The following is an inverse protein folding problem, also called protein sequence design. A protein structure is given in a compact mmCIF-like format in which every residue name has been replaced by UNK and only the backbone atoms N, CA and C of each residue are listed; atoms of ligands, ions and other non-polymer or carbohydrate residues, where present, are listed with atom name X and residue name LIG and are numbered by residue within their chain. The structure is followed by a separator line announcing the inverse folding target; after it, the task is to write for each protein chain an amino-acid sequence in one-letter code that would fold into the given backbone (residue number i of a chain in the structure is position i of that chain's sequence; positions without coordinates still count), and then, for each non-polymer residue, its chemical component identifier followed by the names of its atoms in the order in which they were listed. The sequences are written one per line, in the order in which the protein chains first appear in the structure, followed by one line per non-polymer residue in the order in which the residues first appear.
data_IF_155671729916
#
_entry.id   IF_155671729916
#
_cell.length_a   1.000
_cell.length_b   1.000
_cell.length_c   1.000
_cell.angle_alpha   90.00
_cell.angle_beta   90.00
_cell.angle_gamma   90.00
#
_symmetry.space_group_name_H-M   'P 1'
#
loop_
_entity.id
_entity.type
_entity.pdbx_description
1 polymer ?
#
# COMPACT_ATOMS: atom_id res chain seq x y z
N UNK A 1 14.75 20.71 -3.24
CA UNK A 1 14.33 19.33 -3.18
C UNK A 1 14.79 18.17 -4.26
N UNK A 2 14.97 17.24 -4.12
CA UNK A 2 15.32 16.51 -5.16
C UNK A 2 14.41 15.42 -5.88
N UNK A 3 13.89 14.81 -6.29
CA UNK A 3 13.25 14.10 -6.84
C UNK A 3 12.35 12.82 -5.73
N UNK A 4 13.55 12.28 -5.34
CA UNK A 4 13.73 11.60 -4.06
C UNK A 4 12.90 12.15 -2.67
N UNK A 5 13.04 13.23 -2.31
CA UNK A 5 12.46 13.95 -1.18
C UNK A 5 11.01 14.11 -1.25
N UNK A 6 10.72 14.40 -2.53
CA UNK A 6 9.38 14.68 -3.04
C UNK A 6 8.51 13.19 -2.80
N UNK A 7 9.35 12.37 -3.34
CA UNK A 7 8.50 10.78 -3.23
C UNK A 7 8.73 9.98 -1.90
N UNK A 8 9.53 10.47 -0.94
CA UNK A 8 9.54 10.19 0.04
C UNK A 8 8.44 10.98 1.16
N UNK A 9 8.33 12.16 0.73
CA UNK A 9 7.21 12.90 1.67
C UNK A 9 6.03 12.76 1.29
N UNK A 10 5.97 11.58 -0.55
CA UNK A 10 4.60 11.45 -0.30
C UNK A 10 4.25 10.05 0.17
N UNK A 11 5.70 9.45 0.38
CA UNK A 11 4.94 8.00 0.44
C UNK A 11 5.24 8.10 1.94
N UNK A 12 5.84 8.97 2.72
CA UNK A 12 5.54 9.12 4.79
C UNK A 12 4.34 9.81 4.67
N UNK A 13 3.40 10.64 3.58
CA UNK A 13 1.84 10.40 4.45
C UNK A 13 0.88 9.62 4.07
N UNK A 14 1.67 8.42 3.34
CA UNK A 14 0.47 7.41 2.49
C UNK A 14 0.81 6.24 3.62
N UNK A 15 1.88 6.25 4.48
CA UNK A 15 2.43 5.47 5.56
C UNK A 15 1.45 6.13 6.62
N UNK A 16 1.21 7.22 6.77
CA UNK A 16 0.95 8.20 7.88
C UNK A 16 -0.85 7.74 8.27
N UNK A 17 -1.18 7.87 7.01
CA UNK A 17 -2.34 7.14 6.70
C UNK A 17 -3.28 6.26 6.75
N UNK A 18 -2.46 5.13 5.90
CA UNK A 18 -2.42 3.89 6.25
C UNK A 18 -2.43 3.32 7.80
N UNK A 19 -1.79 4.08 8.73
CA UNK A 19 -1.48 3.91 10.20
C UNK A 19 -2.86 4.16 10.96
N UNK A 20 -3.42 5.66 10.56
CA UNK A 20 -4.83 5.77 10.78
C UNK A 20 -5.72 4.74 10.73
N UNK A 21 -5.77 4.07 9.81
CA UNK A 21 -7.08 3.05 8.90
C UNK A 21 -6.82 1.91 10.00
N UNK A 22 -5.45 1.32 9.89
CA UNK A 22 -5.01 0.30 11.11
C UNK A 22 -5.70 0.53 12.27
N UNK A 23 -5.81 1.61 13.11
CA UNK A 23 -6.10 2.09 14.00
C UNK A 23 -7.54 1.89 14.43
N UNK A 24 -8.33 2.28 13.27
CA UNK A 24 -9.89 2.25 12.93
C UNK A 24 -10.44 0.52 13.03
N UNK A 25 -9.69 -0.62 12.36
CA UNK A 25 -9.94 -1.53 12.10
C UNK A 25 -10.22 -2.34 13.64
N UNK A 26 -11.88 -2.55 13.80
CA UNK A 26 -12.37 -3.55 14.90
C UNK A 26 -12.41 -5.04 14.58
N UNK A 27 -12.83 -5.50 15.35
CA UNK A 27 -12.91 -7.05 15.85
C UNK A 27 -13.45 -7.86 15.00
N UNK A 28 -14.70 -6.90 14.84
CA UNK A 28 -15.51 -7.69 13.38
C UNK A 28 -15.12 -7.13 12.13
N UNK A 29 -14.37 -6.50 11.79
CA UNK A 29 -14.05 -6.31 10.04
C UNK A 29 -13.16 -7.28 9.57
N UNK A 30 -12.06 -7.84 11.02
CA UNK A 30 -11.48 -8.98 10.58
C UNK A 30 -11.59 -10.59 9.56
N UNK A 31 -13.21 -10.10 9.91
CA UNK A 31 -12.91 -11.56 9.32
C UNK A 31 -14.03 -11.33 8.03
N UNK A 32 -14.29 -9.50 7.56
CA UNK A 32 -14.58 -9.12 6.11
C UNK A 32 -14.09 -9.30 5.18
N UNK A 33 -14.67 -9.83 3.77
CA UNK A 33 -13.70 -9.78 2.59
C UNK A 33 -12.71 -8.47 2.13
N UNK A 34 -12.01 -8.72 1.40
CA UNK A 34 -11.04 -7.62 0.83
C UNK A 34 -11.75 -7.32 -0.69
N UNK A 35 -11.31 -6.22 -1.17
CA UNK A 35 -10.80 -6.17 -2.85
C UNK A 35 -10.20 -6.96 -3.22
N UNK A 36 -8.98 -7.62 -2.53
CA UNK A 36 -7.72 -8.55 -2.70
C UNK A 36 -8.39 -9.96 -2.39
N UNK A 37 -9.10 -10.42 -3.77
CA UNK A 37 -10.09 -12.01 -3.32
C UNK A 37 -9.28 -12.76 -2.50
N UNK A 38 -8.32 -13.24 -2.35
CA UNK A 38 -7.21 -14.15 -1.85
C UNK A 38 -7.38 -13.67 -0.20
N UNK A 39 -7.39 -12.42 0.30
CA UNK A 39 -6.81 -12.69 1.78
C UNK A 39 -8.29 -11.52 2.15
N UNK A 40 -8.96 -12.44 3.46
CA UNK A 40 -10.02 -11.63 4.57
C UNK A 40 -9.02 -10.45 5.32
N UNK A 41 -9.87 -9.29 6.09
CA UNK A 41 -9.33 -8.39 6.22
C UNK A 41 -8.23 -8.41 7.44
N UNK A 42 -8.01 -9.55 7.74
CA UNK A 42 -6.86 -9.93 8.90
C UNK A 42 -5.85 -10.14 8.19
N UNK A 43 -5.77 -10.84 7.09
CA UNK A 43 -5.03 -11.50 6.55
C UNK A 43 -4.14 -10.29 5.81
N UNK A 44 -5.02 -9.13 5.14
CA UNK A 44 -4.20 -7.55 4.71
C UNK A 44 -3.85 -6.80 5.70
N UNK A 45 -4.46 -7.18 7.07
CA UNK A 45 -3.58 -6.28 8.19
C UNK A 45 -2.50 -7.14 8.39
N UNK A 46 -2.42 -7.86 8.69
CA UNK A 46 -1.11 -8.90 8.85
C UNK A 46 -0.11 -8.68 7.80
N UNK A 47 -0.29 -8.41 6.29
CA UNK A 47 0.33 -8.12 5.79
C UNK A 47 0.72 -6.80 5.18
N UNK A 48 -0.30 -5.86 5.60
CA UNK A 48 0.22 -4.42 5.68
C UNK A 48 1.13 -3.99 6.57
N UNK A 49 1.10 -4.42 8.20
CA UNK A 49 2.12 -4.25 9.28
C UNK A 49 2.98 -4.84 9.03
N UNK A 50 3.22 -6.11 8.10
CA UNK A 50 4.35 -6.22 8.01
C UNK A 50 5.51 -5.92 6.61
N UNK A 51 4.61 -4.99 5.74
CA UNK A 51 5.47 -4.34 4.10
C UNK A 51 6.38 -3.75 4.65
N UNK A 52 6.27 -2.29 5.81
CA UNK A 52 6.97 -1.31 5.92
C UNK A 52 8.59 -2.23 6.16
N UNK A 53 8.38 -2.92 7.23
CA UNK A 53 9.93 -3.49 7.55
C UNK A 53 10.38 -4.12 6.54
N UNK A 54 9.89 -5.06 5.91
CA UNK A 54 10.32 -5.76 4.65
C UNK A 54 10.94 -4.77 3.84
N UNK A 55 10.26 -3.65 3.23
CA UNK A 55 10.85 -2.53 2.62
C UNK A 55 12.14 -1.92 3.03
N UNK A 56 11.99 -1.81 4.14
CA UNK A 56 13.39 -1.17 4.83
C UNK A 56 14.89 -1.87 4.91
N UNK A 57 13.86 -3.41 4.74
CA UNK A 57 15.43 -4.09 4.42
C UNK A 57 15.84 -4.25 2.83
N UNK A 58 14.73 -4.24 1.98
CA UNK A 58 15.24 -4.00 0.82
C UNK A 58 16.05 -2.83 0.21
N UNK A 59 15.36 -1.57 0.60
CA UNK A 59 16.25 -0.54 0.73
C UNK A 59 17.82 -0.35 1.21
N UNK A 60 18.16 -1.33 2.01
CA UNK A 60 19.03 -1.62 2.33
C UNK A 60 19.98 -2.47 1.77
N UNK A 61 19.35 -2.91 0.64
CA UNK A 61 19.93 -4.03 -0.31
C UNK A 61 19.99 -5.56 0.54
N UNK A 62 19.16 -5.55 1.76
CA UNK A 62 18.96 -7.11 2.55
C UNK A 62 17.89 -8.11 1.19
N UNK A 63 17.97 -9.79 1.43
CA UNK A 63 17.12 -10.20 1.14
C UNK A 63 15.74 -10.22 1.63
N UNK A 64 14.71 -10.33 1.00
CA UNK A 64 13.41 -10.45 1.82
C UNK A 64 12.47 -11.80 1.27
N UNK A 65 12.58 -12.55 2.32
CA UNK A 65 11.01 -13.97 1.90
C UNK A 65 10.28 -13.38 2.00
N UNK A 66 9.60 -13.09 0.74
CA UNK A 66 7.98 -12.51 0.74
C UNK A 66 6.86 -13.99 1.03
N UNK A 67 7.40 -15.13 0.79
CA UNK A 67 6.71 -16.29 0.47
C UNK A 67 6.57 -16.98 2.53
N UNK A 68 7.31 -16.59 3.05
CA UNK A 68 7.11 -16.83 4.57
C UNK A 68 5.66 -16.38 4.94
N UNK A 69 5.05 -17.04 6.27
CA UNK A 69 3.92 -17.19 6.92
C UNK A 69 3.99 -15.70 7.23
N UNK A 70 3.08 -14.53 7.25
CA UNK A 70 3.18 -13.63 8.63
C UNK A 70 2.45 -13.48 9.28
N UNK A 71 3.28 -13.04 10.29
CA UNK A 71 3.05 -13.23 11.79
C UNK A 71 1.85 -12.46 12.32
N UNK A 72 0.57 -13.05 13.00
CA UNK A 72 -0.88 -12.38 13.10
C UNK A 72 -0.52 -11.30 13.91
N UNK A 73 -0.87 -9.97 14.28
CA UNK A 73 -0.79 -9.12 14.75
C UNK A 73 -2.34 -8.57 15.59
N UNK A 74 -2.10 -8.82 16.77
CA UNK A 74 -3.42 -8.41 17.56
C UNK A 74 -3.62 -6.86 17.13
N UNK A 75 -4.27 -6.49 18.80
CA UNK A 75 -4.32 -5.16 19.29
C UNK A 75 -3.09 -4.07 18.51
N UNK A 76 -2.21 -4.20 18.61
CA UNK A 76 -0.95 -3.83 18.32
C UNK A 76 -0.59 -3.37 17.29
N UNK A 77 -1.35 -3.85 16.13
CA UNK A 77 -1.33 -3.14 14.91
C UNK A 77 -1.18 -2.20 14.46
N UNK A 78 -1.41 -0.76 14.59
CA UNK A 78 -1.42 0.62 13.78
C UNK A 78 0.33 1.10 14.39
N UNK A 79 0.67 0.59 15.78
CA UNK A 79 1.71 0.48 16.47
C UNK A 79 3.19 -0.10 15.71
N UNK A 80 2.49 -1.18 15.61
CA UNK A 80 3.21 -2.43 14.75
C UNK A 80 3.52 -1.75 13.55
N UNK A 81 2.82 -1.01 12.48
CA UNK A 81 3.02 -0.91 11.09
C UNK A 81 3.87 0.58 11.48
N UNK A 82 3.50 1.10 12.60
CA UNK A 82 4.20 2.75 12.67
C UNK A 82 5.70 2.63 12.92
N UNK A 83 6.01 1.62 13.52
CA UNK A 83 7.65 1.23 14.40
C UNK A 83 8.42 0.75 12.62
N UNK A 84 7.38 -0.17 12.03
CA UNK A 84 8.15 -0.60 10.44
C UNK A 84 8.16 0.61 9.43
N UNK A 85 7.17 1.34 9.69
CA UNK A 85 7.13 3.08 8.82
C UNK A 85 8.53 4.02 8.61
N UNK A 86 8.79 4.47 10.49
CA UNK A 86 9.22 5.32 10.94
C UNK A 86 11.22 3.98 10.41
N UNK A 87 10.86 3.11 10.31
CA UNK A 87 12.21 2.20 9.78
C UNK A 87 12.73 2.21 8.76
N UNK A 88 11.56 2.15 7.98
CA UNK A 88 11.53 2.41 6.53
C UNK A 88 11.72 3.65 5.63
N UNK A 89 11.87 4.84 6.65
CA UNK A 89 11.75 6.09 6.17
C UNK A 89 13.30 6.61 6.42
N UNK A 90 13.37 5.70 7.86
CA UNK A 90 15.35 5.99 8.38
C UNK A 90 15.83 5.12 7.31
N UNK A 91 15.79 4.41 6.77
CA UNK A 91 16.58 3.32 5.56
C UNK A 91 16.64 4.30 4.55
N UNK A 92 15.58 5.04 4.06
CA UNK A 92 15.68 5.98 2.52
C UNK A 92 16.23 7.39 3.00
N UNK A 93 16.66 8.03 4.34
CA UNK A 93 17.26 8.78 4.66
C UNK A 93 19.21 8.25 4.37
N UNK A 94 18.98 6.82 4.94
CA UNK A 94 20.74 6.44 4.55
C UNK A 94 21.27 5.71 3.54
N UNK A 95 20.35 6.12 2.43
CA UNK A 95 20.66 6.36 1.15
C UNK A 95 21.02 7.30 0.58
N UNK A 96 22.48 7.08 -0.53
CA UNK A 96 22.93 7.78 -1.30
C UNK A 96 21.82 7.87 -2.38
N UNK A 97 22.27 9.20 -3.32
CA UNK A 97 21.52 9.47 -4.70
C UNK A 97 22.42 8.36 -5.61
N UNK A 98 21.36 7.69 -6.51
CA UNK A 98 21.58 6.66 -6.73
C UNK A 98 21.75 5.27 -6.71
N UNK A 99 21.71 4.69 -5.13
CA UNK A 99 22.32 3.97 -5.02
C UNK A 99 21.13 2.56 -4.56
N UNK A 100 19.55 3.13 -4.47
CA UNK A 100 18.72 2.20 -4.54
C UNK A 100 18.21 1.68 -6.06
N UNK A 101 17.65 0.55 -6.51
CA UNK A 101 17.40 0.51 -7.91
C UNK A 101 15.85 0.99 -8.33
N UNK A 102 15.33 1.27 -7.59
CA UNK A 102 13.92 2.23 -7.53
C UNK A 102 13.75 2.98 -6.64
N UNK A 103 13.07 3.80 -6.78
CA UNK A 103 12.55 5.45 -5.50
C UNK A 103 11.48 4.87 -4.65
N UNK A 104 11.28 5.75 -3.84
CA UNK A 104 10.24 5.50 -2.87
C UNK A 104 8.80 5.67 -3.71
N UNK A 105 8.12 5.79 -4.89
CA UNK A 105 7.01 6.03 -5.40
C UNK A 105 6.30 4.50 -5.59
N UNK A 106 7.25 3.10 -5.99
CA UNK A 106 6.89 1.68 -6.29
C UNK A 106 6.46 1.27 -4.72
N UNK A 107 6.97 1.97 -3.42
CA UNK A 107 6.18 1.61 -2.00
C UNK A 107 5.17 2.38 -1.74
N UNK A 108 4.88 3.42 -2.00
CA UNK A 108 3.61 4.18 -2.28
C UNK A 108 2.21 3.64 -2.93
N UNK A 109 3.13 2.93 -4.50
CA UNK A 109 1.83 2.14 -4.93
C UNK A 109 1.20 0.99 -4.25
N UNK A 110 2.40 0.15 -3.67
CA UNK A 110 1.74 -1.04 -2.90
C UNK A 110 0.88 -0.73 -1.47
N UNK A 111 1.57 0.23 -0.63
CA UNK A 111 0.88 1.13 0.09
C UNK A 111 -0.94 1.41 -0.02
N UNK A 112 -0.43 2.01 -1.39
CA UNK A 112 -1.98 2.88 -1.83
C UNK A 112 -3.00 2.08 -2.41
N UNK A 113 -2.77 1.05 -2.78
CA UNK A 113 -3.76 -0.29 -3.40
C UNK A 113 -3.89 -1.39 -2.06
N UNK A 114 -3.20 -1.21 -0.96
CA UNK A 114 -3.73 -1.78 0.51
C UNK A 114 -4.63 -1.30 0.89
N UNK A 115 -4.03 -0.10 1.22
CA UNK A 115 -4.80 1.04 1.82
C UNK A 115 -5.96 1.32 0.87
N UNK A 116 -6.74 1.43 -0.19
CA UNK A 116 -8.16 0.70 -0.22
C UNK A 116 -9.00 0.21 0.02
N UNK A 117 -7.75 -1.06 -0.53
CA UNK A 117 -8.59 -2.83 -0.01
C UNK A 117 -8.91 -2.81 1.61
N UNK A 118 -8.50 -2.02 2.33
CA UNK A 118 -8.77 -1.59 3.71
C UNK A 118 -9.79 -0.96 4.07
N UNK A 119 -9.49 0.29 3.39
CA UNK A 119 -10.56 1.18 3.45
C UNK A 119 -12.26 0.59 2.95
N UNK A 120 -12.26 0.12 1.94
CA UNK A 120 -13.39 -0.82 1.47
C UNK A 120 -13.94 -1.76 2.26
N UNK A 121 -12.92 -2.67 2.99
CA UNK A 121 -13.19 -3.79 3.66
C UNK A 121 -14.09 -3.33 5.27
N UNK A 122 -13.31 -2.01 5.50
CA UNK A 122 -14.34 -1.12 6.75
C UNK A 122 -15.05 -0.47 6.75
N UNK A 123 -15.24 -0.12 5.11
CA UNK A 123 -16.40 1.17 4.78
C UNK A 123 -15.92 2.58 4.99
N UNK A 124 -14.68 2.81 5.09
CA UNK A 124 -14.01 3.72 5.43
C UNK A 124 -13.85 4.56 4.04
N UNK A 125 -14.18 5.86 3.74
CA UNK A 125 -14.43 6.25 2.46
C UNK A 125 -12.89 7.06 1.94
N UNK A 126 -12.92 6.59 0.64
CA UNK A 126 -11.66 6.69 -0.18
C UNK A 126 -11.15 7.68 -0.03
N UNK A 127 -12.47 8.64 -0.73
CA UNK A 127 -12.23 10.29 -1.18
C UNK A 127 -11.79 10.70 0.14
N UNK A 128 -11.71 10.45 1.28
CA UNK A 128 -11.28 11.29 2.36
C UNK A 128 -9.95 11.33 2.78
N UNK A 129 -9.15 10.43 2.11
CA UNK A 129 -8.02 9.84 1.89
C UNK A 129 -7.16 10.91 0.61
N UNK A 130 -5.57 10.87 1.03
CA UNK A 130 -4.66 11.77 0.35
C UNK A 130 -4.87 11.26 -1.28
N UNK A 131 -5.03 12.50 -1.95
CA UNK A 131 -5.18 11.62 -3.54
C UNK A 131 -3.82 11.09 -4.19
N UNK A 132 -2.81 12.17 -3.60
CA UNK A 132 -1.37 12.19 -4.23
C UNK A 132 -0.65 11.49 -4.16
N UNK A 133 -1.06 10.45 -3.09
CA UNK A 133 -0.75 8.91 -2.81
C UNK A 133 -0.86 7.96 -3.74
N UNK A 134 -2.11 7.66 -4.16
CA UNK A 134 -2.64 7.16 -5.35
C UNK A 134 -2.11 7.64 -6.56
N UNK A 135 -2.19 8.96 -7.01
CA UNK A 135 -1.80 9.41 -8.08
C UNK A 135 -0.41 8.94 -8.90
N UNK A 136 0.29 9.38 -7.75
CA UNK A 136 1.74 8.70 -7.84
C UNK A 136 2.16 7.18 -7.91
N UNK A 137 1.20 6.19 -7.21
CA UNK A 137 1.57 4.93 -6.83
C UNK A 137 0.85 4.62 -8.22
N UNK A 138 -0.09 5.12 -8.91
CA UNK A 138 -0.92 4.97 -10.28
C UNK A 138 0.33 5.36 -11.68
N UNK A 139 0.49 6.43 -11.28
CA UNK A 139 1.83 6.56 -12.38
C UNK A 139 3.57 5.83 -12.60
N UNK A 140 3.62 5.31 -11.09
CA UNK A 140 4.50 4.20 -10.97
C UNK A 140 4.08 2.74 -11.57
N UNK A 141 2.75 2.34 -11.51
CA UNK A 141 2.49 1.37 -11.78
C UNK A 141 2.26 0.83 -13.81
N UNK A 142 1.37 2.14 -13.85
CA UNK A 142 1.62 2.15 -14.98
C UNK A 142 2.76 1.98 -16.10
N UNK A 143 3.98 3.03 -15.63
CA UNK A 143 4.95 2.95 -16.33
C UNK A 143 5.94 1.41 -15.75
N UNK A 144 5.57 0.44 -15.21
CA UNK A 144 6.49 -0.47 -14.82
C UNK A 144 5.70 -2.00 -14.77
N UNK A 145 4.04 -1.61 -14.75
CA UNK A 145 3.61 -2.85 -14.89
C UNK A 145 2.60 -2.73 -16.04
N UNK A 146 3.23 -3.94 -17.07
CA UNK A 146 2.74 -4.46 -18.06
C UNK A 146 1.77 -5.72 -17.78
N UNK A 147 0.56 -6.13 -18.86
CA UNK A 147 0.11 -7.35 -18.96
C UNK A 147 0.83 -8.65 -18.72
N UNK A 148 2.23 -8.87 -19.13
CA UNK A 148 2.93 -9.92 -19.05
C UNK A 148 3.98 -10.15 -17.86
N UNK A 149 3.98 -9.10 -16.62
CA UNK A 149 4.48 -8.83 -15.49
C UNK A 149 3.60 -8.61 -14.55
N UNK A 150 2.10 -8.39 -14.88
CA UNK A 150 1.47 -8.11 -13.88
C UNK A 150 1.38 -9.97 -12.71
N UNK A 151 1.54 -11.31 -12.84
CA UNK A 151 1.67 -11.81 -12.32
C UNK A 151 0.23 -12.02 -11.54
N UNK A 152 -0.17 -13.39 -10.33
CA UNK A 152 -0.62 -13.78 -9.82
C UNK A 152 -1.46 -12.71 -9.07
N UNK A 153 -0.89 -11.77 -8.55
CA UNK A 153 -1.15 -10.09 -7.49
C UNK A 153 -1.73 -9.10 -7.76
N UNK A 154 -1.41 -8.66 -9.29
CA UNK A 154 -1.93 -7.65 -10.10
C UNK A 154 -3.14 -8.38 -10.94
N UNK A 155 -4.63 -8.75 -10.89
CA UNK A 155 -5.20 -9.21 -11.59
C UNK A 155 -5.17 -8.29 -13.04
N UNK A 156 -5.39 -8.21 -14.31
CA UNK A 156 -5.90 -7.80 -15.23
C UNK A 156 -6.49 -6.29 -15.03
N UNK A 157 -6.24 -4.99 -15.15
CA UNK A 157 -6.97 -4.00 -15.30
C UNK A 157 -8.43 -3.89 -15.04
N UNK A 158 -9.59 -3.31 -14.55
CA UNK A 158 -10.44 -3.12 -14.64
C UNK A 158 -10.95 -1.97 -14.66
N UNK A 159 -12.18 -1.74 -15.19
CA UNK A 159 -13.03 -0.17 -15.26
C UNK A 159 -13.49 0.22 -14.33
N UNK A 160 -12.41 1.96 -14.08
CA UNK A 160 -13.13 2.44 -13.15
C UNK A 160 -14.11 3.07 -13.55
N UNK A 161 -15.10 3.11 -12.35
CA UNK A 161 -16.25 4.31 -12.39
C UNK A 161 -15.97 5.92 -13.42
N UNK A 162 -16.74 6.40 -14.20
CA UNK A 162 -16.27 7.91 -14.83
C UNK A 162 -16.14 8.97 -13.40
N UNK A 163 -16.71 9.08 -12.44
CA UNK A 163 -16.42 9.90 -10.89
C UNK A 163 -15.57 9.08 -10.32
N UNK A 164 -14.60 8.33 -10.69
CA UNK A 164 -13.65 7.63 -9.45
C UNK A 164 -12.65 8.38 -8.98
N UNK A 165 -12.46 8.05 -7.83
CA UNK A 165 -11.55 8.68 -6.45
C UNK A 165 -10.37 8.05 -7.28
N UNK A 166 -9.00 8.68 -6.77
CA UNK A 166 -7.55 8.34 -6.89
C UNK A 166 -7.56 7.13 -6.59
N UNK A 167 -7.87 6.88 -5.32
CA UNK A 167 -7.81 5.57 -4.56
C UNK A 167 -8.83 4.73 -5.41
N UNK A 168 -9.73 4.36 -5.85
CA UNK A 168 -11.03 3.61 -6.95
C UNK A 168 -9.89 3.82 -8.05
N UNK A 169 -9.08 4.40 -9.09
CA UNK A 169 -8.40 4.24 -10.18
C UNK A 169 -6.88 3.12 -9.69
N UNK A 170 -6.43 3.74 -8.49
CA UNK A 170 -5.34 2.63 -8.24
C UNK A 170 -5.51 1.23 -8.61
N UNK A 171 -6.67 1.01 -7.78
CA UNK A 171 -7.12 0.00 -7.70
C UNK A 171 -7.96 -0.61 -8.93
N UNK A 172 -8.44 -0.17 -9.42
CA UNK A 172 -9.09 -0.48 -10.35
C UNK A 172 -7.81 -1.10 -11.53
N UNK A 173 -6.79 -0.21 -11.49
CA UNK A 173 -5.39 -0.76 -12.47
C UNK A 173 -4.94 -1.50 -11.72
N UNK A 174 -4.43 -2.07 -10.68
CA UNK A 174 -4.25 -2.89 -10.01
C UNK A 174 -4.97 -4.35 -10.21
N UNK A 175 -6.10 -4.30 -10.67
CA UNK A 175 -7.26 -5.29 -10.84
C UNK A 175 -8.44 -5.60 -9.80
N UNK A 176 -8.44 -4.60 -9.36
CA UNK A 176 -9.96 -4.54 -7.86
C UNK A 176 -11.40 -4.22 -8.98
N UNK A 177 -12.04 -5.06 -8.72
CA UNK A 177 -13.89 -4.98 -8.89
C UNK A 177 -14.05 -3.31 -8.02
N UNK A 178 -14.00 -2.17 -8.78
CA UNK A 178 -14.56 -1.27 -7.78
C UNK A 178 -15.90 -0.79 -8.42
N UNK A 179 -17.16 -0.41 -6.99
CA UNK A 179 -17.68 -0.03 -7.08
C UNK A 179 -18.20 1.43 -6.77
N UNK A 180 -18.94 2.42 -7.36
CA UNK A 180 -19.07 3.38 -7.06
C UNK A 180 -19.45 4.10 -5.73
N UNK A 181 -18.76 5.07 -5.17
CA UNK A 181 -19.40 5.41 -3.87
C UNK A 181 -20.30 5.97 -3.64
N UNK A 182 -20.72 5.49 -2.77
CA UNK A 182 -22.44 6.41 -2.57
C UNK A 182 -22.94 7.60 -2.16
#
# INVERSE_FOLDING_TARGET
MTNRDDELAVLTRGLDQASTLLGSVGDHDLTSPTPCHEWTTAELVDHLVAAPAKFAQMVRGEEVDWSGPTPHVGDERAGAFRAGADELVEAWHGVGDGDAPMGPDWQSAEIAVHTYDLAAAIGHPTGELDPEVAERGLVFMKANLTPENRGPVFQPEQPAPEAADAYQRIAAFAGRTVTPSR
#
